data_IF_764121313583
#
_entry.id   IF_764121313583
#
_cell.length_a   1.000
_cell.length_b   1.000
_cell.length_c   1.000
_cell.angle_alpha   90.00
_cell.angle_beta   90.00
_cell.angle_gamma   90.00
#
_symmetry.space_group_name_H-M   'P 1'
#
loop_
_entity.id
_entity.type
_entity.pdbx_description
1 polymer ?
#
# COMPACT_ATOMS: atom_id res chain seq x y z
N UNK A 1 -7.67 -8.88 -4.54
CA UNK A 1 -5.46 -9.52 -4.43
C UNK A 1 -6.08 -11.00 -5.05
N UNK A 2 -4.98 -10.74 -5.85
CA UNK A 2 -4.83 -11.94 -6.77
C UNK A 2 -3.19 -12.57 -5.89
N UNK A 3 -3.43 -13.29 -4.77
CA UNK A 3 -2.12 -13.60 -3.59
C UNK A 3 -1.00 -14.44 -4.45
N UNK A 4 -1.11 -15.10 -5.31
CA UNK A 4 0.22 -15.67 -6.15
C UNK A 4 0.44 -15.67 -7.22
N UNK A 5 -0.37 -14.32 -7.68
CA UNK A 5 0.05 -13.17 -9.42
C UNK A 5 1.89 -13.29 -9.05
N UNK A 6 1.96 -13.53 -10.32
CA UNK A 6 3.93 -13.60 -10.59
C UNK A 6 3.61 -12.48 -12.00
N UNK A 7 4.44 -11.98 -12.17
CA UNK A 7 4.56 -11.13 -13.29
C UNK A 7 5.04 -11.95 -14.71
N UNK A 8 5.90 -12.74 -14.42
CA UNK A 8 6.64 -13.69 -15.28
C UNK A 8 6.06 -14.70 -15.68
N UNK A 9 4.79 -15.05 -14.64
CA UNK A 9 3.97 -16.49 -15.31
C UNK A 9 2.56 -16.10 -15.80
N UNK A 10 2.59 -15.24 -15.02
CA UNK A 10 1.04 -14.75 -15.20
C UNK A 10 0.08 -13.61 -16.43
N UNK A 11 1.39 -12.74 -16.68
CA UNK A 11 1.58 -12.04 -17.78
C UNK A 11 3.27 -12.09 -18.85
N UNK A 12 3.26 -13.44 -19.12
CA UNK A 12 4.32 -13.53 -19.52
C UNK A 12 4.58 -12.56 -21.17
N UNK A 13 5.91 -11.71 -21.29
CA UNK A 13 6.34 -10.62 -22.64
C UNK A 13 6.43 -9.45 -22.13
N UNK A 14 5.06 -9.19 -20.79
CA UNK A 14 4.70 -7.64 -20.96
C UNK A 14 6.09 -6.84 -20.24
N UNK A 15 6.05 -5.48 -20.71
CA UNK A 15 7.03 -5.09 -20.54
C UNK A 15 6.85 -3.92 -18.94
N UNK A 16 7.39 -4.16 -17.85
CA UNK A 16 7.37 -3.57 -16.87
C UNK A 16 7.75 -2.34 -16.63
N UNK A 17 7.35 -1.46 -15.59
CA UNK A 17 8.05 -0.46 -15.55
C UNK A 17 9.68 -0.18 -15.53
N UNK A 18 10.14 -0.55 -14.72
CA UNK A 18 11.73 -0.68 -14.64
C UNK A 18 12.16 -1.36 -15.78
N UNK A 19 11.33 -2.67 -16.27
CA UNK A 19 12.12 -2.94 -17.60
C UNK A 19 12.27 -2.06 -18.38
N UNK A 20 11.09 -1.26 -18.76
CA UNK A 20 11.23 -0.45 -19.94
C UNK A 20 12.35 0.57 -19.80
N UNK A 21 12.44 1.52 -18.92
CA UNK A 21 13.45 2.00 -18.67
C UNK A 21 14.92 1.33 -18.55
N UNK A 22 14.90 -0.24 -18.69
CA UNK A 22 16.05 -0.52 -18.60
C UNK A 22 16.30 -0.61 -20.28
N UNK A 23 15.17 -1.25 -20.76
CA UNK A 23 15.36 -0.89 -22.46
C UNK A 23 15.82 0.24 -23.41
N UNK A 24 15.73 1.62 -22.40
CA UNK A 24 15.63 2.75 -22.92
C UNK A 24 17.55 3.14 -22.05
N UNK A 25 18.31 2.25 -21.95
CA UNK A 25 19.15 2.54 -21.03
C UNK A 25 19.47 3.47 -19.39
N UNK A 26 18.49 2.77 -19.10
CA UNK A 26 18.52 3.17 -17.39
C UNK A 26 19.06 1.76 -17.03
N UNK A 27 20.05 2.73 -15.82
CA UNK A 27 20.30 1.61 -15.07
C UNK A 27 19.28 1.36 -13.73
N UNK A 28 18.89 0.11 -13.48
CA UNK A 28 17.78 0.15 -12.68
C UNK A 28 17.83 -0.78 -11.53
N UNK A 29 17.78 -0.25 -10.82
CA UNK A 29 18.30 -0.58 -9.22
C UNK A 29 16.73 -1.18 -8.68
N UNK A 30 16.47 -2.17 -7.61
CA UNK A 30 15.48 -2.51 -7.17
C UNK A 30 16.15 -2.46 -5.50
N UNK A 31 15.69 -1.72 -4.75
CA UNK A 31 16.01 -2.08 -3.20
C UNK A 31 14.77 -2.23 -1.93
N UNK A 32 15.03 -3.23 -1.41
CA UNK A 32 14.01 -3.58 -0.61
C UNK A 32 12.74 -4.16 -0.89
N UNK A 33 11.52 -3.88 -0.39
CA UNK A 33 10.43 -4.61 -1.05
C UNK A 33 9.56 -3.80 -1.93
N UNK A 34 10.60 -4.13 -3.31
CA UNK A 34 10.06 -3.26 -4.58
C UNK A 34 8.56 -4.05 -4.86
N UNK A 35 9.10 -5.26 -5.15
CA UNK A 35 7.88 -6.45 -5.68
C UNK A 35 7.57 -7.17 -4.14
N UNK A 36 6.18 -7.37 -4.12
CA UNK A 36 5.72 -8.66 -3.09
C UNK A 36 6.38 -9.75 -2.80
N UNK A 37 7.14 -10.55 -3.83
CA UNK A 37 7.71 -11.78 -4.40
C UNK A 37 8.96 -11.19 -4.94
N UNK A 38 10.25 -11.81 -3.79
CA UNK A 38 11.52 -11.19 -4.20
C UNK A 38 11.97 -11.55 -6.15
N UNK A 39 10.90 -12.83 -6.42
CA UNK A 39 11.87 -13.38 -7.68
C UNK A 39 10.98 -12.87 -8.52
N UNK A 40 9.78 -11.66 -8.41
CA UNK A 40 9.06 -11.25 -9.24
C UNK A 40 10.15 -9.78 -10.66
N UNK A 41 9.85 -10.04 -11.66
CA UNK A 41 10.38 -8.93 -12.37
C UNK A 41 11.68 -9.46 -13.01
N UNK A 42 12.00 -10.98 -12.89
CA UNK A 42 13.21 -11.35 -13.53
C UNK A 42 13.92 -10.36 -14.92
N UNK A 43 14.99 -10.22 -14.88
CA UNK A 43 15.46 -9.44 -15.89
C UNK A 43 15.38 -7.81 -16.42
N UNK A 44 14.33 -7.70 -15.12
CA UNK A 44 13.93 -5.85 -15.53
C UNK A 44 15.14 -5.07 -14.59
N UNK A 45 15.67 -5.42 -13.76
CA UNK A 45 16.54 -4.91 -12.78
C UNK A 45 17.85 -5.59 -13.10
N UNK A 46 18.89 -4.65 -13.22
CA UNK A 46 20.33 -4.85 -13.10
C UNK A 46 20.89 -4.99 -11.78
N UNK A 47 20.47 -4.49 -11.00
CA UNK A 47 20.89 -4.89 -8.97
C UNK A 47 19.04 -5.24 -8.69
N UNK A 48 19.34 -6.53 -7.57
CA UNK A 48 18.10 -6.59 -6.72
C UNK A 48 18.86 -6.64 -5.83
N UNK A 49 18.27 -6.56 -4.45
CA UNK A 49 18.87 -5.77 -3.15
C UNK A 49 17.27 -5.99 -2.12
N UNK A 50 17.63 -6.86 -1.16
CA UNK A 50 17.47 -7.08 0.13
C UNK A 50 18.19 -6.92 0.84
N UNK A 51 18.01 -6.42 2.31
CA UNK A 51 18.96 -6.96 3.80
C UNK A 51 18.83 -8.01 3.92
N UNK A 52 19.97 -9.05 4.49
CA UNK A 52 19.45 -10.26 5.27
C UNK A 52 18.86 -9.87 6.56
N UNK A 53 17.90 -10.85 6.84
CA UNK A 53 17.32 -10.90 8.06
C UNK A 53 18.51 -10.75 8.98
N UNK A 54 18.59 -10.31 10.33
CA UNK A 54 19.32 -10.35 11.18
C UNK A 54 19.47 -11.02 12.74
N UNK A 55 17.86 -11.33 12.53
CA UNK A 55 17.64 -11.87 14.13
C UNK A 55 16.20 -13.18 13.84
N UNK A 56 15.01 -12.41 13.32
CA UNK A 56 13.90 -13.27 13.23
C UNK A 56 13.47 -12.61 11.29
N UNK A 57 12.44 -13.39 10.86
CA UNK A 57 12.37 -13.61 9.65
C UNK A 57 11.07 -12.17 9.66
N UNK A 58 10.72 -11.64 10.71
CA UNK A 58 9.79 -10.26 11.61
C UNK A 58 10.92 -9.16 11.85
N UNK A 59 12.28 -9.09 11.72
CA UNK A 59 13.27 -8.05 12.16
C UNK A 59 12.93 -7.73 13.61
N UNK A 60 12.83 -8.45 14.47
CA UNK A 60 12.69 -8.05 15.91
C UNK A 60 13.97 -7.90 16.60
N UNK A 61 14.60 -7.05 17.68
CA UNK A 61 15.82 -6.37 18.14
C UNK A 61 15.44 -6.64 19.86
N UNK A 62 14.36 -6.63 20.20
CA UNK A 62 14.71 -7.30 21.83
C UNK A 62 14.58 -8.63 22.27
N UNK A 63 15.22 -9.01 23.08
CA UNK A 63 15.35 -10.00 23.70
C UNK A 63 14.25 -10.62 23.77
N UNK A 64 13.21 -10.28 24.50
CA UNK A 64 12.12 -10.22 25.03
C UNK A 64 11.01 -10.73 23.70
N UNK A 65 10.69 -9.99 22.38
CA UNK A 65 10.29 -10.08 21.13
C UNK A 65 10.66 -11.33 20.35
N UNK A 66 12.13 -11.62 20.45
CA UNK A 66 12.74 -12.87 19.42
C UNK A 66 12.28 -13.55 20.52
N UNK A 67 12.75 -13.77 22.03
CA UNK A 67 11.46 -15.09 22.75
C UNK A 67 10.54 -15.57 22.26
N UNK A 68 9.91 -14.55 22.22
CA UNK A 68 8.17 -14.71 22.22
C UNK A 68 8.20 -15.25 20.92
N UNK A 69 8.98 -14.96 20.11
CA UNK A 69 8.66 -15.29 18.81
C UNK A 69 8.96 -17.02 18.53
N UNK A 70 9.92 -17.14 19.09
CA UNK A 70 10.80 -18.15 19.02
C UNK A 70 9.74 -18.98 19.79
N UNK A 71 9.34 -19.20 21.06
CA UNK A 71 8.47 -19.93 21.95
C UNK A 71 7.35 -20.10 21.19
N UNK A 72 6.70 -19.16 19.97
CA UNK A 72 5.18 -19.41 19.33
C UNK A 72 5.85 -20.29 17.91
N UNK A 73 6.97 -19.90 17.52
CA UNK A 73 6.98 -21.24 16.07
C UNK A 73 7.84 -22.09 16.54
N UNK A 74 8.48 -22.80 17.81
CA UNK A 74 8.26 -23.89 18.42
C UNK A 74 7.11 -24.64 18.45
N UNK A 75 6.14 -23.94 19.35
CA UNK A 75 5.15 -24.51 19.48
C UNK A 75 4.21 -24.78 18.61
N UNK A 76 4.22 -24.08 16.96
CA UNK A 76 3.60 -24.26 15.83
C UNK A 76 4.00 -25.63 14.97
N UNK A 77 5.69 -25.36 15.10
CA UNK A 77 6.28 -27.07 14.57
C UNK A 77 6.01 -28.30 15.02
N UNK A 78 5.53 -27.92 16.46
CA UNK A 78 5.08 -29.02 17.50
C UNK A 78 3.98 -29.64 16.62
N UNK A 79 2.67 -28.59 16.66
CA UNK A 79 1.56 -29.53 16.59
C UNK A 79 0.99 -28.57 15.44
N UNK A 80 1.59 -28.95 13.80
CA UNK A 80 0.43 -28.31 12.86
C UNK A 80 -0.78 -28.04 12.56
N UNK A 81 -1.93 -28.87 13.79
CA UNK A 81 -2.65 -28.83 13.82
C UNK A 81 -3.24 -27.38 14.38
N UNK A 82 -2.61 -26.66 15.26
CA UNK A 82 -3.02 -25.36 15.89
C UNK A 82 -3.16 -24.20 15.33
N UNK A 83 -3.35 -24.91 13.86
CA UNK A 83 -3.89 -23.61 12.54
C UNK A 83 -4.57 -22.47 12.84
N UNK A 84 -4.76 -21.41 12.87
CA UNK A 84 -5.44 -20.67 12.39
C UNK A 84 -5.83 -21.04 10.52
N UNK A 85 -6.79 -20.41 10.15
CA UNK A 85 -7.85 -20.86 8.57
C UNK A 85 -6.47 -20.82 7.64
N UNK A 86 -5.01 -20.35 7.82
CA UNK A 86 -4.51 -19.74 6.94
C UNK A 86 -3.01 -20.67 6.63
N UNK A 87 -2.40 -21.38 7.56
CA UNK A 87 -1.86 -22.08 7.68
C UNK A 87 -0.22 -21.12 7.62
N UNK A 88 -0.32 -20.15 8.68
CA UNK A 88 0.54 -19.54 8.62
C UNK A 88 1.10 -19.34 10.40
N UNK A 89 2.75 -19.56 10.39
CA UNK A 89 3.08 -19.59 11.98
C UNK A 89 2.60 -18.19 12.42
N UNK A 90 2.39 -18.77 13.83
CA UNK A 90 2.16 -17.67 14.86
C UNK A 90 2.88 -16.93 14.74
N UNK A 91 3.38 -15.38 15.04
CA UNK A 91 4.13 -14.03 14.69
C UNK A 91 4.67 -14.19 16.10
N UNK A 92 5.55 -13.28 16.59
CA UNK A 92 5.96 -12.46 17.75
C UNK A 92 5.25 -11.12 18.12
N UNK A 93 5.52 -10.71 18.92
CA UNK A 93 4.41 -9.28 18.64
C UNK A 93 4.30 -8.70 18.07
N UNK A 94 2.80 -7.62 17.86
CA UNK A 94 2.64 -6.57 17.31
C UNK A 94 3.47 -5.57 16.72
N UNK A 95 4.36 -5.49 17.91
CA UNK A 95 4.97 -4.31 18.10
C UNK A 95 6.01 -4.13 19.02
N UNK A 96 7.45 -3.36 18.87
CA UNK A 96 8.33 -3.59 19.80
C UNK A 96 9.12 -1.83 19.74
N UNK A 97 9.54 -1.74 20.88
CA UNK A 97 10.19 -0.36 21.14
C UNK A 97 11.77 -0.21 21.50
N UNK A 98 12.55 -0.73 21.14
CA UNK A 98 14.06 -1.35 21.77
C UNK A 98 14.81 0.01 21.16
N UNK A 99 15.76 0.44 22.31
CA UNK A 99 16.68 1.81 22.11
C UNK A 99 17.78 1.38 21.77
N UNK A 100 17.65 1.56 19.80
CA UNK A 100 18.81 0.94 18.82
C UNK A 100 18.60 2.40 18.17
N UNK A 101 19.67 1.84 17.47
CA UNK A 101 19.95 2.83 16.07
C UNK A 101 18.77 2.82 14.88
N UNK A 102 18.43 3.31 14.07
CA UNK A 102 17.96 3.15 12.65
C UNK A 102 18.52 2.13 12.27
N UNK A 103 19.48 2.20 11.29
CA UNK A 103 20.25 1.21 10.88
C UNK A 103 20.33 -0.57 11.03
N UNK A 104 19.70 -0.40 12.62
CA UNK A 104 19.44 -2.16 12.76
C UNK A 104 17.89 -2.77 12.52
N UNK A 105 16.81 -1.62 12.20
CA UNK A 105 15.87 -2.44 11.00
C UNK A 105 16.22 -2.12 9.99
N UNK A 106 15.12 -3.23 8.98
CA UNK A 106 15.30 -3.30 7.23
C UNK A 106 15.49 -2.21 6.68
N UNK A 107 14.68 -0.90 7.12
CA UNK A 107 14.31 -0.12 6.59
C UNK A 107 15.70 1.32 6.40
N UNK A 108 16.47 1.04 7.81
CA UNK A 108 17.43 1.73 7.96
C UNK A 108 18.80 1.22 7.00
N UNK A 109 18.70 0.00 6.70
CA UNK A 109 19.75 -0.74 6.13
C UNK A 109 19.97 -0.56 4.22
N UNK A 110 18.40 -0.55 3.88
CA UNK A 110 17.63 0.10 2.73
C UNK A 110 18.11 1.41 2.55
N UNK A 111 17.94 2.56 3.39
CA UNK A 111 18.28 3.81 2.98
C UNK A 111 19.68 3.63 3.01
N UNK A 112 20.54 3.42 3.90
CA UNK A 112 21.96 3.38 3.65
C UNK A 112 22.47 2.59 2.12
N UNK A 113 21.45 1.84 2.24
CA UNK A 113 22.03 0.84 0.44
C UNK A 113 21.84 1.99 -0.59
N UNK A 114 20.50 2.85 -0.53
CA UNK A 114 19.94 3.70 -1.62
C UNK A 114 20.73 4.83 -1.46
N UNK A 115 21.58 5.27 -0.07
CA UNK A 115 22.47 6.38 -0.39
C UNK A 115 24.07 6.15 -1.11
N UNK A 116 24.27 5.05 -0.84
CA UNK A 116 25.41 4.24 -1.36
C UNK A 116 25.30 3.74 -3.16
N UNK A 117 24.33 3.83 -3.56
CA UNK A 117 24.03 3.45 -4.72
C UNK A 117 23.91 5.14 -5.76
N UNK A 118 23.09 5.97 -4.70
CA UNK A 118 23.13 7.69 -5.19
C UNK A 118 24.79 8.03 -5.46
N UNK A 119 25.68 7.54 -4.91
CA UNK A 119 27.16 7.92 -5.08
C UNK A 119 27.52 7.75 -6.03
N UNK A 120 26.80 6.04 -5.81
CA UNK A 120 27.54 5.25 -7.72
C UNK A 120 27.21 5.98 -8.58
N UNK A 121 25.55 6.93 -8.89
CA UNK A 121 25.39 7.25 -10.09
C UNK A 121 25.98 8.76 -10.35
N UNK A 122 26.30 8.91 -8.80
CA UNK A 122 26.88 10.83 -8.96
C UNK A 122 28.60 10.61 -9.80
N UNK A 123 29.08 9.32 -9.67
CA UNK A 123 30.48 9.08 -10.12
C UNK A 123 30.24 8.87 -11.71
N UNK A 124 29.23 7.72 -11.81
CA UNK A 124 29.10 7.01 -13.18
C UNK A 124 28.41 7.59 -13.65
N UNK A 125 27.50 8.81 -13.56
CA UNK A 125 27.02 9.77 -14.17
C UNK A 125 25.49 9.05 -15.49
N UNK A 126 25.44 7.90 -15.29
CA UNK A 126 24.87 7.60 -16.03
C UNK A 126 22.91 7.52 -15.41
N UNK A 127 22.27 7.50 -16.75
CA UNK A 127 20.39 7.52 -16.05
C UNK A 127 20.39 6.31 -14.86
N UNK A 128 19.50 6.83 -14.11
CA UNK A 128 18.80 5.70 -13.25
C UNK A 128 17.78 5.70 -12.88
N UNK A 129 16.97 4.55 -12.78
CA UNK A 129 15.62 4.45 -12.30
C UNK A 129 15.95 3.61 -11.01
N UNK A 130 16.00 4.22 -9.67
CA UNK A 130 16.24 3.64 -8.25
C UNK A 130 14.91 3.70 -7.72
N UNK A 131 14.72 2.54 -7.08
CA UNK A 131 13.37 2.05 -6.94
C UNK A 131 13.43 1.52 -5.42
N UNK A 132 13.36 1.71 -4.44
CA UNK A 132 13.29 2.21 -2.68
C UNK A 132 12.14 1.54 -2.00
N UNK A 133 11.83 0.45 -2.03
CA UNK A 133 10.74 -0.26 -1.18
C UNK A 133 10.86 -0.84 0.42
N UNK A 134 10.69 0.71 1.39
CA UNK A 134 10.05 0.09 2.91
C UNK A 134 9.67 -0.60 3.04
N UNK A 135 9.45 -1.22 4.55
CA UNK A 135 8.40 -2.20 4.83
C UNK A 135 7.22 -1.54 5.90
N UNK A 136 8.20 -0.30 6.53
CA UNK A 136 7.20 0.72 7.51
C UNK A 136 5.93 1.34 6.79
N UNK A 137 4.80 1.42 7.62
CA UNK A 137 4.73 1.21 8.43
C UNK A 137 3.70 -0.32 8.64
N UNK A 138 4.04 -1.18 7.77
CA UNK A 138 3.46 -2.77 7.94
C UNK A 138 3.88 -2.95 9.56
N UNK A 139 2.91 -4.54 9.55
CA UNK A 139 2.94 -5.06 11.01
C UNK A 139 4.55 -6.01 10.79
N UNK A 140 5.12 -6.46 11.91
CA UNK A 140 4.79 -5.60 13.18
C UNK A 140 5.35 -4.42 13.67
N UNK A 141 4.90 -3.35 13.92
CA UNK A 141 5.39 -1.98 14.16
C UNK A 141 6.71 -1.99 14.93
N UNK A 142 7.59 -2.37 14.50
CA UNK A 142 9.19 -2.34 14.99
C UNK A 142 9.70 -1.13 14.44
N UNK A 143 10.02 0.05 15.48
CA UNK A 143 10.31 0.59 15.75
C UNK A 143 11.46 1.67 16.80
N UNK A 144 12.43 1.92 16.62
CA UNK A 144 13.78 2.24 17.58
C UNK A 144 13.05 3.30 18.47
N UNK A 145 13.24 3.34 20.09
CA UNK A 145 12.36 3.84 20.43
C UNK A 145 12.38 5.49 20.48
N UNK A 146 13.11 6.66 19.95
CA UNK A 146 12.78 7.55 19.36
C UNK A 146 11.87 8.06 19.06
N UNK A 147 11.75 7.44 18.41
CA UNK A 147 10.42 7.64 17.37
C UNK A 147 9.09 7.08 17.88
N UNK A 148 8.80 6.25 19.13
CA UNK A 148 8.01 6.17 20.09
C UNK A 148 8.03 7.63 20.51
N UNK A 149 8.64 7.92 21.31
CA UNK A 149 8.97 8.73 22.23
C UNK A 149 8.25 10.36 21.54
N UNK A 150 7.95 10.01 20.19
CA UNK A 150 7.49 11.68 20.29
C UNK A 150 6.23 11.84 20.48
N UNK A 151 5.75 10.66 20.81
CA UNK A 151 4.03 11.00 20.75
C UNK A 151 3.56 10.41 22.12
N UNK A 152 2.70 10.97 22.78
CA UNK A 152 2.06 10.68 24.11
C UNK A 152 0.85 10.02 24.61
N UNK A 153 0.88 8.77 24.38
CA UNK A 153 -0.20 8.04 24.34
C UNK A 153 -1.30 8.55 25.19
N UNK A 154 -1.77 9.49 25.64
CA UNK A 154 -2.57 9.92 26.04
C UNK A 154 -3.65 10.89 25.37
N UNK A 155 -2.46 11.71 24.11
CA UNK A 155 -3.02 12.23 23.01
C UNK A 155 -3.74 11.81 22.08
N UNK A 156 -3.18 9.77 22.15
CA UNK A 156 -4.35 9.00 21.23
C UNK A 156 -5.34 8.36 21.55
N UNK A 157 -6.01 8.68 20.13
CA UNK A 157 -7.53 8.58 20.52
C UNK A 157 -8.02 7.24 19.41
N UNK A 158 -9.44 7.01 20.11
CA UNK A 158 -9.57 5.66 19.49
C UNK A 158 -10.50 6.61 17.99
N UNK A 159 -10.78 5.73 16.77
CA UNK A 159 -11.32 6.37 15.70
C UNK A 159 -12.65 6.74 16.19
N UNK A 160 -13.54 7.36 15.59
CA UNK A 160 -14.86 7.93 16.55
C UNK A 160 -16.16 7.16 15.74
N UNK A 161 -15.59 6.20 14.83
CA UNK A 161 -16.15 5.16 13.94
C UNK A 161 -15.52 3.78 14.01
N UNK A 162 -15.35 3.50 15.07
CA UNK A 162 -14.83 1.87 15.72
C UNK A 162 -15.90 1.27 15.97
N UNK A 163 -16.74 0.94 14.97
CA UNK A 163 -18.18 0.15 14.39
C UNK A 163 -18.01 -0.06 12.89
N UNK A 164 -18.90 -1.86 12.50
CA UNK A 164 -18.69 -1.82 11.68
C UNK A 164 -19.63 -0.68 11.02
N UNK A 165 -19.90 -0.58 9.42
CA UNK A 165 -21.00 0.36 8.89
C UNK A 165 -22.09 -0.04 9.17
N UNK A 166 -23.12 1.34 9.64
CA UNK A 166 -24.69 0.88 9.64
C UNK A 166 -25.23 0.02 8.25
N UNK A 167 -25.97 -0.90 8.27
CA UNK A 167 -26.83 -1.16 6.82
C UNK A 167 -25.94 -2.03 6.06
N UNK A 168 -24.19 -2.36 6.21
CA UNK A 168 -23.45 -2.97 5.33
C UNK A 168 -23.13 -4.36 5.02
N UNK A 169 -23.56 -4.88 3.67
CA UNK A 169 -23.48 -6.11 4.20
C UNK A 169 -22.46 -6.95 4.48
N UNK A 170 -23.10 -8.15 5.17
CA UNK A 170 -21.73 -8.91 5.36
C UNK A 170 -20.50 -9.38 4.72
N UNK A 171 -20.51 -8.85 3.49
CA UNK A 171 -19.59 -9.65 2.61
C UNK A 171 -18.17 -8.02 2.61
N UNK A 172 -19.22 -7.32 3.16
CA UNK A 172 -17.97 -6.12 2.83
C UNK A 172 -17.45 -6.11 4.68
N UNK A 173 -17.18 -7.16 5.67
CA UNK A 173 -16.34 -7.82 6.28
C UNK A 173 -14.97 -8.31 6.15
N UNK A 174 -14.29 -8.06 4.57
CA UNK A 174 -13.37 -8.41 4.21
C UNK A 174 -12.57 -8.33 4.94
N UNK A 175 -12.45 -8.65 6.22
CA UNK A 175 -11.03 -8.11 7.05
C UNK A 175 -10.07 -9.38 7.11
N UNK A 176 -8.77 -8.95 6.44
CA UNK A 176 -7.79 -10.12 6.91
C UNK A 176 -7.58 -9.70 7.95
N UNK A 177 -7.58 -10.65 9.14
CA UNK A 177 -7.13 -10.69 10.33
C UNK A 177 -5.47 -10.76 11.14
N UNK A 178 -5.13 -10.25 9.83
CA UNK A 178 -3.33 -10.10 10.27
C UNK A 178 -3.07 -9.92 11.37
N UNK A 179 -3.69 -8.74 12.05
CA UNK A 179 -3.00 -8.58 13.32
C UNK A 179 -3.13 -9.76 14.90
N UNK A 180 -4.42 -10.62 13.93
CA UNK A 180 -4.59 -11.53 14.91
C UNK A 180 -3.47 -12.88 14.79
N UNK A 181 -3.07 -13.16 14.46
CA UNK A 181 -1.45 -13.53 14.36
C UNK A 181 -0.59 -13.32 15.09
N UNK A 182 -0.85 -11.94 15.69
CA UNK A 182 0.65 -11.65 16.31
C UNK A 182 0.25 -11.67 17.94
N UNK A 183 1.24 -11.85 19.05
CA UNK A 183 1.36 -12.72 20.28
C UNK A 183 0.28 -11.21 21.26
N UNK A 184 -0.39 -11.92 21.73
CA UNK A 184 -0.96 -11.23 22.84
C UNK A 184 -2.34 -10.24 22.24
N UNK A 185 -2.98 -10.53 20.88
CA UNK A 185 -4.23 -10.20 20.53
C UNK A 185 -4.94 -10.99 20.52
N UNK A 186 -6.49 -10.44 20.57
CA UNK A 186 -7.40 -11.52 20.84
C UNK A 186 -7.22 -11.92 19.68
N UNK A 187 -8.28 -13.26 19.54
CA UNK A 187 -8.80 -14.48 18.35
C UNK A 187 -9.75 -13.75 17.32
N UNK A 188 -10.32 -12.78 18.41
CA UNK A 188 -11.96 -11.82 17.64
C UNK A 188 -12.09 -11.25 18.18
N UNK A 189 -13.58 -10.50 18.24
CA UNK A 189 -13.97 -8.99 18.50
C UNK A 189 -12.85 -8.36 18.66
N UNK A 190 -13.67 -7.03 19.33
CA UNK A 190 -13.04 -5.64 19.76
C UNK A 190 -11.31 -5.51 20.10
N UNK A 191 -10.68 -5.08 19.92
CA UNK A 191 -9.71 -4.61 20.61
C UNK A 191 -9.87 -4.09 22.06
N UNK A 192 -9.14 -4.66 23.58
CA UNK A 192 -9.17 -3.89 24.20
C UNK A 192 -9.21 -1.86 24.01
N UNK A 193 -9.30 -1.42 24.64
CA UNK A 193 -8.79 0.25 24.25
C UNK A 193 -7.61 0.33 24.67
N UNK A 194 -6.65 0.07 25.73
CA UNK A 194 -5.09 0.00 25.49
C UNK A 194 -4.41 -0.73 24.57
N UNK A 195 -5.02 -1.70 24.36
CA UNK A 195 -4.44 -2.76 22.98
C UNK A 195 -4.59 -1.81 21.68
N UNK A 196 -5.19 -1.18 21.39
CA UNK A 196 -6.19 -0.30 20.27
C UNK A 196 -4.81 0.74 20.38
N UNK A 197 -4.97 1.64 21.07
CA UNK A 197 -4.02 2.79 21.75
C UNK A 197 -2.43 2.21 21.48
N UNK A 198 -1.98 1.33 21.91
CA UNK A 198 -0.76 0.84 21.79
C UNK A 198 0.22 0.56 20.35
N UNK A 199 -1.12 -0.46 19.41
CA UNK A 199 -1.36 -0.43 18.01
C UNK A 199 -0.95 1.15 17.34
N UNK A 200 -1.98 1.99 17.72
CA UNK A 200 -2.11 3.03 16.72
C UNK A 200 -0.81 3.86 17.25
N UNK A 201 -0.42 3.89 18.51
CA UNK A 201 1.19 3.98 18.50
C UNK A 201 2.30 3.90 17.75
N UNK A 202 2.24 2.57 17.91
CA UNK A 202 3.06 1.52 16.95
C UNK A 202 3.15 2.50 15.42
N UNK A 203 2.17 2.42 15.27
CA UNK A 203 1.83 2.53 13.62
C UNK A 203 2.73 3.70 13.61
N UNK A 204 2.01 5.05 14.12
CA UNK A 204 2.42 6.22 14.26
C UNK A 204 4.44 6.42 14.04
N UNK A 205 4.77 5.74 15.19
CA UNK A 205 6.32 5.73 15.58
C UNK A 205 6.71 5.15 14.17
N UNK A 206 6.37 3.97 13.69
CA UNK A 206 6.52 3.72 12.27
C UNK A 206 6.45 4.59 11.61
N UNK A 207 5.52 5.12 10.99
CA UNK A 207 5.23 6.31 10.15
C UNK A 207 6.58 7.02 10.23
N UNK A 208 7.11 7.81 11.51
CA UNK A 208 8.02 9.01 11.47
C UNK A 208 9.68 8.22 11.86
N UNK A 209 9.63 6.97 11.76
CA UNK A 209 10.92 5.96 11.33
C UNK A 209 10.89 6.15 9.79
N UNK A 210 10.11 5.35 9.22
CA UNK A 210 10.23 5.55 7.63
C UNK A 210 10.00 6.94 7.01
N UNK A 211 9.62 7.90 7.49
CA UNK A 211 9.67 9.24 7.24
C UNK A 211 11.17 9.62 7.40
N UNK A 212 11.68 9.72 8.35
CA UNK A 212 13.21 9.96 8.87
C UNK A 212 13.82 8.95 7.68
N UNK A 213 13.61 8.06 7.15
CA UNK A 213 14.93 6.95 6.41
C UNK A 213 14.41 7.44 4.86
N UNK A 214 13.10 8.27 4.33
CA UNK A 214 13.17 8.59 2.85
C UNK A 214 13.69 10.10 3.29
N UNK A 215 14.01 10.90 3.96
CA UNK A 215 14.36 11.90 4.56
C UNK A 215 16.15 11.86 4.35
N UNK A 216 16.62 10.60 4.64
CA UNK A 216 18.13 10.46 4.39
C UNK A 216 18.50 10.41 2.67
N UNK A 217 17.78 9.73 2.78
CA UNK A 217 17.71 9.20 0.86
C UNK A 217 17.52 10.30 0.13
N UNK A 218 16.38 11.07 0.07
CA UNK A 218 16.42 13.12 -0.06
C UNK A 218 17.13 13.32 0.10
N UNK A 219 18.03 13.79 0.86
CA UNK A 219 19.03 14.40 1.47
C UNK A 219 20.19 14.38 1.20
N UNK A 220 20.60 12.69 0.91
CA UNK A 220 21.77 12.39 -0.53
C UNK A 220 21.53 13.00 -1.47
N UNK A 221 20.58 12.59 -2.03
CA UNK A 221 20.22 12.98 -3.45
C UNK A 221 20.40 14.51 -3.85
N UNK A 222 20.00 15.43 -2.96
CA UNK A 222 20.75 16.85 -3.18
C UNK A 222 21.72 17.08 -3.16
N UNK A 223 22.39 16.62 -1.52
CA UNK A 223 23.32 16.91 -1.22
C UNK A 223 24.77 16.21 -2.34
N UNK A 224 24.10 15.20 -3.23
CA UNK A 224 25.10 14.89 -3.85
C UNK A 224 24.87 15.30 -5.45
N UNK A 225 23.77 16.47 -5.62
CA UNK A 225 23.72 17.19 -6.52
C UNK A 225 22.83 16.64 -7.74
N UNK A 226 22.14 15.70 -7.30
CA UNK A 226 21.25 14.50 -8.35
C UNK A 226 20.03 15.05 -8.35
N UNK A 227 19.49 15.86 -7.46
CA UNK A 227 18.04 16.48 -7.37
C UNK A 227 17.61 17.13 -8.25
N UNK A 228 17.84 18.13 -8.85
CA UNK A 228 17.75 18.68 -10.18
C UNK A 228 17.61 18.28 -11.18
N UNK A 229 18.00 16.86 -11.54
CA UNK A 229 17.77 16.00 -13.09
C UNK A 229 17.10 14.86 -12.43
N UNK A 230 16.79 14.51 -10.93
CA UNK A 230 16.11 13.71 -10.76
C UNK A 230 14.30 13.79 -10.45
N UNK A 231 13.47 13.24 -11.18
CA UNK A 231 11.65 12.69 -10.75
C UNK A 231 11.56 11.86 -9.75
N UNK A 232 11.56 12.62 -8.19
CA UNK A 232 10.82 11.66 -7.29
C UNK A 232 9.54 11.56 -7.00
N UNK A 233 9.36 10.22 -7.24
CA UNK A 233 7.76 9.86 -6.77
C UNK A 233 7.90 8.74 -5.37
N UNK A 234 6.98 9.15 -4.59
CA UNK A 234 6.59 8.37 -3.22
C UNK A 234 5.30 8.40 -3.40
N UNK A 235 4.75 6.72 -3.02
CA UNK A 235 3.41 6.42 -2.66
C UNK A 235 3.72 5.29 -1.76
N UNK A 236 2.19 4.98 -0.93
CA UNK A 236 1.92 4.22 -0.56
C UNK A 236 1.11 2.76 -1.34
N UNK A 237 1.67 1.64 -1.09
CA UNK A 237 1.08 0.45 -1.78
C UNK A 237 -0.47 0.22 -1.70
N UNK A 238 -1.25 0.54 -0.52
CA UNK A 238 -2.38 0.49 0.03
C UNK A 238 -2.55 1.73 1.18
N UNK A 239 -3.72 1.98 1.23
CA UNK A 239 -4.17 2.88 3.15
C UNK A 239 -3.94 1.27 4.05
N UNK A 240 -4.64 2.64 5.03
CA UNK A 240 -4.39 1.37 6.46
C UNK A 240 -5.42 1.22 7.69
N UNK A 241 -6.57 0.88 8.11
CA UNK A 241 -7.20 0.93 9.23
C UNK A 241 -6.62 1.26 10.54
N UNK A 242 -6.63 1.76 11.14
CA UNK A 242 -6.52 1.97 12.83
C UNK A 242 -7.58 1.51 14.04
N UNK A 243 -8.35 0.89 13.16
CA UNK A 243 -9.43 0.46 14.56
C UNK A 243 -11.07 1.14 13.18
N UNK A 244 -11.05 2.01 12.62
CA UNK A 244 -12.36 2.34 11.87
C UNK A 244 -12.96 1.16 11.38
N UNK A 245 -14.01 1.43 11.77
CA UNK A 245 -15.16 -0.05 11.19
C UNK A 245 -14.55 -1.02 11.93
N UNK A 246 -13.67 -0.83 13.26
CA UNK A 246 -13.57 -2.39 13.63
C UNK A 246 -12.21 -2.94 12.91
N UNK A 247 -12.08 -2.48 11.61
CA UNK A 247 -10.82 -3.05 11.12
C UNK A 247 -9.40 -2.17 11.44
N UNK A 248 -8.43 -3.12 11.03
CA UNK A 248 -7.23 -3.38 11.74
C UNK A 248 -6.08 -3.37 10.61
N UNK A 249 -6.20 -3.55 9.24
CA UNK A 249 -5.05 -3.75 8.24
C UNK A 249 -5.95 -3.13 6.96
N UNK A 250 -5.38 -3.66 5.74
CA UNK A 250 -5.89 -2.67 4.79
C UNK A 250 -6.78 -3.41 3.19
N UNK A 251 -7.41 -4.26 3.90
CA UNK A 251 -8.59 -5.47 2.94
C UNK A 251 -9.55 -5.10 2.89
N UNK A 252 -10.08 -3.95 2.28
CA UNK A 252 -11.41 -3.51 2.22
C UNK A 252 -11.50 -2.95 0.93
N UNK A 253 -13.65 -3.01 0.87
CA UNK A 253 -13.92 -2.27 -0.28
C UNK A 253 -14.30 -1.12 0.39
N UNK A 254 -14.35 -0.44 1.48
CA UNK A 254 -13.91 0.59 2.02
C UNK A 254 -12.77 1.75 1.72
N UNK A 255 -13.03 3.09 1.43
CA UNK A 255 -12.33 3.73 0.54
C UNK A 255 -10.97 3.97 1.55
N UNK A 256 -10.67 3.72 2.77
CA UNK A 256 -9.22 3.83 3.47
C UNK A 256 -8.65 2.82 3.03
N UNK A 257 -8.72 1.56 2.70
CA UNK A 257 -8.24 0.72 3.08
C UNK A 257 -7.43 0.40 1.40
N UNK A 258 -7.95 0.99 0.00
CA UNK A 258 -7.54 1.64 -1.36
C UNK A 258 -6.89 2.64 -1.17
N UNK A 259 -7.22 3.76 -0.41
CA UNK A 259 -6.18 5.15 -0.73
C UNK A 259 -5.50 5.30 -0.06
N UNK A 260 -4.02 5.47 -0.97
CA UNK A 260 -2.64 5.75 -0.54
C UNK A 260 -2.11 7.63 -0.78
N UNK A 261 -1.20 7.76 -0.10
CA UNK A 261 -0.34 8.81 -0.56
C UNK A 261 0.22 8.61 -1.71
N UNK A 262 0.19 9.83 -2.90
CA UNK A 262 1.13 10.06 -3.79
C UNK A 262 1.41 11.32 -3.78
N UNK A 263 3.03 11.23 -3.93
CA UNK A 263 3.69 12.36 -3.86
C UNK A 263 4.81 12.32 -5.27
N UNK A 264 4.70 13.68 -6.24
CA UNK A 264 5.77 13.83 -7.10
C UNK A 264 6.16 15.30 -7.06
N UNK A 265 7.46 14.72 -7.26
CA UNK A 265 8.70 15.75 -7.46
C UNK A 265 9.13 16.12 -8.84
N UNK A 266 9.20 16.60 -9.65
CA UNK A 266 9.76 17.30 -10.90
C UNK A 266 10.31 18.30 -10.46
N UNK A 267 11.72 18.56 -10.65
CA UNK A 267 12.56 19.55 -10.63
C UNK A 267 12.61 21.06 -11.37
N UNK A 268 11.84 20.86 -12.39
CA UNK A 268 11.66 21.67 -13.80
C UNK A 268 10.14 21.90 -13.62
N UNK A 269 9.36 22.06 -12.76
CA UNK A 269 7.51 21.94 -12.53
C UNK A 269 7.90 22.74 -10.93
N UNK A 270 6.72 23.77 -10.88
CA UNK A 270 6.35 24.61 -9.60
C UNK A 270 5.73 23.37 -8.73
N UNK A 271 6.12 23.65 -7.25
CA UNK A 271 6.35 22.69 -6.32
C UNK A 271 5.10 23.29 -5.28
N UNK A 272 4.47 22.51 -4.38
CA UNK A 272 3.82 22.69 -3.36
C UNK A 272 1.96 22.59 -3.80
N UNK A 273 1.77 22.03 -5.07
CA UNK A 273 0.72 21.96 -5.47
C UNK A 273 -0.38 20.92 -4.78
N UNK A 274 -1.62 21.00 -5.31
CA UNK A 274 -2.31 19.66 -4.77
C UNK A 274 -3.69 19.41 -5.01
N UNK A 275 -4.04 18.49 -5.64
CA UNK A 275 -5.02 17.44 -6.33
C UNK A 275 -5.90 16.79 -6.04
N UNK A 276 -7.41 17.09 -5.98
CA UNK A 276 -8.55 16.70 -5.71
C UNK A 276 -8.65 15.58 -7.03
N UNK A 277 -8.07 15.43 -7.88
CA UNK A 277 -8.10 14.56 -8.71
C UNK A 277 -7.84 12.56 -8.89
N UNK A 278 -9.11 12.16 -9.12
CA UNK A 278 -8.86 10.47 -8.99
C UNK A 278 -7.74 10.09 -9.66
N UNK A 279 -6.63 9.63 -9.17
CA UNK A 279 -5.55 8.84 -9.90
C UNK A 279 -5.28 7.65 -8.91
N UNK A 280 -5.11 6.43 -10.34
CA UNK A 280 -4.79 5.44 -10.12
C UNK A 280 -3.34 5.02 -10.32
N UNK A 281 -3.13 3.67 -9.62
CA UNK A 281 -1.26 3.22 -9.58
C UNK A 281 -1.09 2.93 -10.93
N UNK A 282 -2.14 2.20 -11.51
CA UNK A 282 -1.55 2.12 -12.86
C UNK A 282 -1.65 3.68 -14.36
N UNK A 283 -1.75 4.81 -13.41
CA UNK A 283 -1.65 6.00 -14.26
C UNK A 283 -0.33 6.58 -14.17
N UNK A 284 0.56 5.58 -12.82
CA UNK A 284 1.86 5.82 -12.64
C UNK A 284 3.14 5.78 -13.71
N UNK A 285 2.82 4.57 -14.14
CA UNK A 285 4.01 4.18 -15.38
C UNK A 285 3.84 5.01 -16.64
N UNK A 286 3.11 5.19 -17.39
CA UNK A 286 2.60 6.62 -18.26
C UNK A 286 3.09 7.44 -17.91
N UNK A 287 2.65 7.73 -16.64
CA UNK A 287 3.07 9.11 -16.03
C UNK A 287 4.79 9.72 -16.06
N UNK A 288 5.69 8.67 -15.32
CA UNK A 288 7.26 8.19 -15.60
C UNK A 288 7.30 8.50 -17.03
N UNK A 289 6.60 7.92 -18.06
CA UNK A 289 7.23 7.90 -19.29
C UNK A 289 7.47 8.87 -19.81
N UNK A 290 6.49 9.76 -19.55
CA UNK A 290 5.71 11.26 -20.42
C UNK A 290 6.98 12.36 -19.50
N UNK A 291 7.07 12.23 -18.48
CA UNK A 291 8.20 12.88 -17.51
C UNK A 291 9.65 12.63 -17.85
N UNK A 292 9.75 11.38 -18.37
CA UNK A 292 10.74 10.93 -18.55
C UNK A 292 10.99 11.23 -20.50
N UNK A 293 10.37 11.90 -21.22
CA UNK A 293 10.59 12.16 -22.86
C UNK A 293 10.47 10.29 -23.46
N UNK A 294 9.99 9.08 -22.41
CA UNK A 294 9.88 7.98 -22.98
C UNK A 294 8.62 7.69 -23.65
N UNK A 295 8.34 7.05 -24.96
CA UNK A 295 7.20 6.53 -25.60
C UNK A 295 6.78 5.25 -24.62
N UNK A 296 5.31 5.47 -24.33
CA UNK A 296 4.77 4.77 -23.20
C UNK A 296 4.31 3.20 -24.41
N UNK A 297 4.26 1.86 -23.71
CA UNK A 297 3.95 0.91 -24.13
C UNK A 297 2.68 0.86 -24.46
N UNK A 298 2.35 0.41 -25.56
CA UNK A 298 0.69 0.34 -25.94
C UNK A 298 0.51 -0.39 -25.58
N UNK A 299 0.74 -1.61 -24.39
CA UNK A 299 -0.41 -2.55 -23.10
C UNK A 299 -1.11 -1.83 -22.00
N UNK A 300 -0.61 -0.59 -21.68
CA UNK A 300 -0.98 0.23 -20.27
C UNK A 300 -1.83 0.96 -20.62
N UNK A 301 -3.50 0.65 -19.44
CA UNK A 301 -4.41 1.34 -19.61
C UNK A 301 -4.77 2.38 -18.72
N UNK A 302 -3.47 2.98 -17.69
CA UNK A 302 -3.59 4.14 -17.21
C UNK A 302 -3.34 5.37 -18.28
N UNK A 303 -3.80 6.24 -17.54
CA UNK A 303 -3.84 7.67 -18.12
C UNK A 303 -2.54 8.47 -17.50
N UNK A 304 -1.73 9.25 -18.17
CA UNK A 304 -0.68 9.93 -17.88
C UNK A 304 -1.58 11.53 -16.82
N UNK A 305 -0.84 11.49 -15.50
CA UNK A 305 -1.72 12.67 -14.66
C UNK A 305 -0.08 13.80 -14.75
N UNK A 306 0.67 13.63 -15.82
CA UNK A 306 1.95 14.81 -15.82
C UNK A 306 0.76 16.11 -15.90
N UNK A 307 -0.03 16.16 -17.01
CA UNK A 307 -0.72 17.27 -17.36
C UNK A 307 -0.94 18.06 -15.65
N UNK A 308 -1.48 16.81 -14.43
CA UNK A 308 -2.04 17.49 -13.13
C UNK A 308 -1.01 18.46 -12.38
N UNK A 309 0.00 18.20 -12.70
CA UNK A 309 1.45 18.80 -12.27
C UNK A 309 1.26 20.18 -12.75
N UNK A 310 1.04 20.53 -13.58
CA UNK A 310 0.73 21.92 -14.21
C UNK A 310 -0.17 22.71 -13.89
N UNK A 311 -1.47 22.28 -13.83
CA UNK A 311 -3.04 22.58 -13.51
C UNK A 311 -3.75 21.07 -12.75
N UNK A 312 -3.65 21.58 -11.17
CA UNK A 312 -4.04 20.60 -10.61
C UNK A 312 -5.76 20.54 -10.38
N UNK A 313 -6.30 21.60 -11.06
CA UNK A 313 -7.88 21.46 -10.95
C UNK A 313 -8.53 21.35 -12.39
N UNK A 314 -7.78 21.23 -13.22
CA UNK A 314 -8.17 21.06 -14.48
C UNK A 314 -8.87 19.42 -14.40
N UNK A 315 -10.05 19.37 -15.85
CA UNK A 315 -11.53 17.92 -15.38
C UNK A 315 -10.18 16.82 -16.03
N UNK A 316 -10.39 15.88 -15.36
CA UNK A 316 -9.55 14.48 -14.78
C UNK A 316 -10.60 13.44 -15.03
N UNK A 317 -10.21 12.41 -14.86
CA UNK A 317 -11.55 11.29 -14.96
C UNK A 317 -12.18 11.31 -13.78
N UNK A 318 -13.56 11.16 -13.88
CA UNK A 318 -14.83 10.85 -13.38
C UNK A 318 -15.04 10.11 -12.40
N UNK A 319 -14.47 9.17 -12.34
CA UNK A 319 -14.42 7.77 -11.73
C UNK A 319 -13.22 7.00 -11.43
N UNK A 320 -12.99 6.21 -10.68
CA UNK A 320 -11.71 5.36 -10.46
C UNK A 320 -12.17 3.84 -10.57
N UNK A 321 -11.50 2.44 -9.97
CA UNK A 321 -12.12 1.53 -10.21
C UNK A 321 -10.89 0.74 -9.44
N UNK A 322 -11.37 -0.14 -8.29
CA UNK A 322 -10.78 -1.02 -7.18
C UNK A 322 -11.45 -2.49 -6.87
N UNK A 323 -10.86 -3.37 -6.39
CA UNK A 323 -11.29 -4.82 -6.40
C UNK A 323 -10.88 -5.28 -4.82
N UNK A 324 -11.73 -5.83 -4.32
CA UNK A 324 -10.75 -6.34 -2.77
C UNK A 324 -11.75 -7.31 -2.75
N UNK A 325 -10.65 -8.45 -2.50
CA UNK A 325 -12.01 -10.05 -2.39
C UNK A 325 -12.62 -10.07 -3.98
N UNK A 326 -13.72 -10.03 -3.33
CA UNK A 326 -15.18 -10.72 -4.70
C UNK A 326 -15.83 -9.39 -4.95
N UNK A 327 -15.50 -7.84 -3.98
CA UNK A 327 -16.12 -6.80 -4.07
C UNK A 327 -15.45 -5.89 -5.04
N UNK A 328 -16.01 -5.34 -6.23
CA UNK A 328 -15.84 -4.72 -6.98
C UNK A 328 -16.49 -3.20 -6.89
N UNK A 329 -15.39 -2.34 -6.49
CA UNK A 329 -15.94 -0.87 -6.20
C UNK A 329 -15.98 0.45 -7.70
N UNK A 330 -16.82 1.28 -7.66
CA UNK A 330 -16.33 2.50 -8.50
C UNK A 330 -16.49 3.71 -7.15
N UNK A 331 -15.39 4.45 -7.55
CA UNK A 331 -15.40 5.72 -6.91
C UNK A 331 -15.46 6.69 -7.54
N UNK A 332 -16.61 7.45 -7.35
CA UNK A 332 -16.15 9.29 -7.98
C UNK A 332 -16.15 10.23 -6.84
N UNK A 333 -15.64 11.27 -7.48
CA UNK A 333 -15.79 12.56 -6.82
C UNK A 333 -16.73 12.46 -5.41
N UNK A 334 -17.41 11.51 -5.39
CA UNK A 334 -18.64 12.47 -4.86
C UNK A 334 -19.33 10.56 -3.36
N UNK A 335 -18.76 9.86 -4.56
CA UNK A 335 -19.65 8.69 -4.47
C UNK A 335 -18.64 7.31 -4.23
N UNK A 336 -18.85 6.56 -3.38
CA UNK A 336 -18.39 5.04 -3.84
C UNK A 336 -19.75 3.93 -3.20
N UNK A 337 -19.45 3.00 -4.58
CA UNK A 337 -20.32 2.15 -4.99
C UNK A 337 -19.96 0.83 -5.35
N UNK A 338 -20.00 0.10 -4.04
CA UNK A 338 -19.55 -1.42 -4.32
C UNK A 338 -21.08 -2.45 -4.39
N UNK A 339 -20.47 -3.67 -5.26
CA UNK A 339 -20.76 -4.92 -5.59
C UNK A 339 -20.59 -6.19 -5.48
N UNK A 340 -20.77 -7.10 -4.91
CA UNK A 340 -20.02 -8.35 -4.67
C UNK A 340 -20.97 -9.20 -5.81
N UNK A 341 -20.36 -9.98 -6.55
CA UNK A 341 -21.12 -10.51 -7.55
C UNK A 341 -21.21 -12.22 -7.36
N UNK A 342 -22.20 -12.62 -7.21
CA UNK A 342 -22.60 -14.32 -6.95
C UNK A 342 -22.02 -15.06 -8.41
N UNK A 343 -20.83 -16.02 -8.24
CA UNK A 343 -20.11 -16.60 -9.68
C UNK A 343 -21.32 -17.26 -10.19
N UNK A 344 -22.23 -17.83 -9.64
CA UNK A 344 -23.23 -18.79 -10.27
C UNK A 344 -24.15 -18.16 -10.81
N UNK A 345 -24.64 -17.31 -10.91
CA UNK A 345 -26.14 -16.52 -11.14
C UNK A 345 -25.52 -14.99 -11.96
N UNK A 346 -23.98 -14.56 -11.85
CA UNK A 346 -24.10 -13.50 -12.16
C UNK A 346 -24.60 -12.68 -12.17
N UNK A 347 -25.55 -12.33 -10.77
CA UNK A 347 -25.93 -11.27 -10.31
C UNK A 347 -24.98 -10.64 -9.42
N UNK A 348 -25.43 -8.87 -8.73
CA UNK A 348 -24.96 -8.57 -7.28
C UNK A 348 -26.06 -9.73 -6.04
N UNK A 349 -24.88 -10.49 -5.28
CA UNK A 349 -25.69 -10.81 -3.64
C UNK A 349 -25.50 -9.69 -2.73
N UNK A 350 -24.36 -8.64 -3.11
CA UNK A 350 -24.33 -7.65 -1.70
C UNK A 350 -23.86 -6.10 -3.00
N UNK A 351 -24.37 -5.25 -1.79
CA UNK A 351 -24.00 -3.83 -2.72
C UNK A 351 -24.07 -3.02 -1.44
N UNK A 352 -23.48 -1.79 -1.65
CA UNK A 352 -22.84 -0.44 -0.67
C UNK A 352 -23.00 0.43 -1.37
N UNK A 353 -23.24 1.56 -0.97
CA UNK A 353 -23.11 3.15 -1.44
C UNK A 353 -23.35 3.83 -0.39
N UNK A 354 -22.23 4.29 -0.63
CA UNK A 354 -21.59 5.85 0.53
C UNK A 354 -21.84 7.16 -0.52
N UNK A 355 -22.21 8.22 0.29
CA UNK A 355 -22.33 9.62 -0.20
C UNK A 355 -21.37 10.27 0.56
N UNK A 356 -20.05 10.62 0.03
CA UNK A 356 -18.84 11.38 0.38
C UNK A 356 -19.10 12.75 1.05
N UNK A 357 -19.98 13.08 0.17
CA UNK A 357 -20.72 14.92 0.62
C UNK A 357 -21.28 14.78 1.84
N UNK A 358 -21.91 13.84 2.64
CA UNK A 358 -22.49 14.01 3.45
C UNK A 358 -21.65 12.84 4.74
N UNK A 359 -21.82 11.77 4.49
CA UNK A 359 -21.06 10.77 5.07
C UNK A 359 -19.35 10.24 4.46
N UNK A 360 -17.56 11.01 4.75
CA UNK A 360 -17.05 10.89 3.87
C UNK A 360 -16.21 9.60 4.86
N UNK A 361 -16.67 9.36 6.16
CA UNK A 361 -16.27 8.00 6.83
C UNK A 361 -16.59 6.63 6.41
N UNK A 362 -18.25 6.61 5.10
CA UNK A 362 -18.69 5.52 4.96
C UNK A 362 -19.08 4.55 6.48
N UNK A 363 -20.06 5.08 7.12
CA UNK A 363 -20.23 4.76 8.18
C UNK A 363 -21.84 4.44 8.12
N UNK A 364 -22.52 4.31 7.34
CA UNK A 364 -24.39 4.19 6.56
C UNK A 364 -24.53 3.78 5.06
N UNK A 365 -24.48 2.80 5.03
CA UNK A 365 -24.98 1.90 3.73
C UNK A 365 -26.43 2.96 3.21
N UNK A 366 -26.19 3.54 2.26
CA UNK A 366 -27.13 3.98 1.88
C UNK A 366 -28.01 3.34 0.49
N UNK A 367 -27.43 1.70 0.03
CA UNK A 367 -27.54 1.47 -1.42
C UNK A 367 -28.82 1.03 -1.76
N UNK A 368 -29.84 0.73 -0.33
CA UNK A 368 -31.02 0.28 -0.50
C UNK A 368 -32.27 1.18 -0.57
N UNK A 369 -31.64 2.86 -0.11
CA UNK A 369 -32.89 4.11 0.04
C UNK A 369 -33.42 4.06 -1.26
N UNK A 370 -35.09 3.95 -1.77
CA UNK A 370 -35.34 4.23 -2.94
C UNK A 370 -34.60 5.81 -3.59
N UNK A 371 -34.22 6.74 -3.22
CA UNK A 371 -34.08 7.76 -3.42
C UNK A 371 -32.41 7.62 -4.82
N UNK A 372 -32.20 6.65 -3.96
CA UNK A 372 -30.84 6.34 -4.74
C UNK A 372 -30.77 5.37 -5.97
N UNK A 373 -31.99 4.95 -6.05
CA UNK A 373 -32.31 3.75 -6.96
C UNK A 373 -31.38 4.07 -8.72
N UNK A 374 -31.60 5.36 -8.87
CA UNK A 374 -31.16 5.90 -10.43
C UNK A 374 -29.67 6.03 -10.23
N UNK A 375 -29.41 6.74 -8.88
CA UNK A 375 -27.52 6.93 -9.00
C UNK A 375 -27.48 5.79 -9.21
N UNK A 376 -27.75 4.53 -8.42
CA UNK A 376 -27.05 3.15 -8.36
C UNK A 376 -27.27 2.61 -9.84
N UNK A 377 -28.40 2.64 -10.32
CA UNK A 377 -28.11 2.26 -11.89
C UNK A 377 -27.42 2.80 -12.98
N UNK A 378 -27.05 4.00 -13.10
CA UNK A 378 -25.88 4.78 -13.64
C UNK A 378 -24.28 4.14 -13.19
N UNK A 379 -24.05 3.91 -11.84
CA UNK A 379 -22.84 3.41 -11.23
C UNK A 379 -22.53 2.03 -11.39
N UNK A 380 -23.60 1.22 -11.22
CA UNK A 380 -23.76 -0.27 -11.85
C UNK A 380 -23.45 -0.23 -13.06
N UNK A 381 -23.95 0.32 -14.63
CA UNK A 381 -23.59 0.26 -15.72
C UNK A 381 -22.16 0.61 -15.99
N UNK A 382 -21.59 1.67 -15.36
CA UNK A 382 -19.92 2.35 -15.67
C UNK A 382 -19.32 0.90 -15.08
N UNK A 383 -19.55 0.31 -13.76
CA UNK A 383 -18.68 -0.76 -12.84
C UNK A 383 -18.73 -1.63 -13.81
N UNK A 384 -19.81 -2.46 -14.75
CA UNK A 384 -20.37 -3.52 -15.33
C UNK A 384 -19.35 -3.32 -16.75
N UNK A 385 -19.30 -2.04 -17.03
CA UNK A 385 -18.68 -2.00 -18.48
C UNK A 385 -17.22 -1.73 -18.23
N UNK A 386 -16.56 -1.30 -16.90
CA UNK A 386 -15.25 -1.41 -16.91
C UNK A 386 -14.82 -2.18 -16.65
N UNK A 387 -15.18 -3.56 -15.58
CA UNK A 387 -15.24 -5.38 -15.44
C UNK A 387 -15.10 -5.72 -16.89
N UNK A 388 -15.97 -5.45 -17.85
CA UNK A 388 -15.91 -6.11 -18.89
C UNK A 388 -15.01 -5.77 -19.43
N UNK A 389 -14.48 -4.86 -19.64
CA UNK A 389 -13.22 -4.68 -20.90
C UNK A 389 -11.95 -4.75 -19.79
N UNK A 390 -11.54 -4.68 -19.03
CA UNK A 390 -10.71 -5.20 -17.82
C UNK A 390 -10.65 -6.62 -17.95
N UNK A 391 -11.71 -7.54 -18.10
CA UNK A 391 -11.55 -8.66 -18.57
C UNK A 391 -11.13 -9.50 -19.72
N UNK A 392 -11.43 -8.62 -20.81
CA UNK A 392 -11.67 -9.04 -22.05
C UNK A 392 -9.94 -8.75 -22.56
N UNK A 393 -9.25 -7.37 -21.85
CA UNK A 393 -7.85 -7.31 -21.55
C UNK A 393 -6.79 -8.40 -21.69
N UNK A 394 -7.48 -9.73 -21.09
CA UNK A 394 -6.45 -10.54 -20.45
C UNK A 394 -7.04 -11.83 -20.85
N UNK A 395 -7.55 -12.25 -22.10
CA UNK A 395 -7.85 -13.08 -22.53
C UNK A 395 -7.14 -13.01 -24.23
N UNK A 396 -6.36 -14.04 -23.95
CA UNK A 396 -5.36 -14.32 -25.11
C UNK A 396 -5.61 -14.49 -26.41
#
# INVERSE_FOLDING_TARGET
VIWNCSQDKDVPGIVSLPMHFKNNNYQTISLGKVYNNFGDGKGSWIKNWRPATTTTNWDYQSEESIRVFEERNEEWLKDPGIHDNNNLPKRGPAYESPDVPDITYEDGRIANRAIEELQHFQDSREPFFLAVGFKKPHLPFNAPRKYWDMYDKKDIQLPSNYFFPKDAPGAARLNWDELRFFAGMPSAGPLPDTTAINIIHGYYACVSYVDAQIGLVLNALETLGLAQNTIVILWGDHGWFLGEHGFWTKQSNLEKGPHAPLIVKVPWKSGGLQTKALVEFVDIYPTLCELAGLSAPVHLQGKSFAPLLDNPDQPWKEAIFYRAGTGETILTGTHAYTEWINPGTGQPSARMLYDHRVDPEENVNVADRPEHKKLIKSLQEQLHQHVKTRDNFFIP
#
